data_IF_756730631353
#
_entry.id   IF_756730631353
#
_cell.length_a   1.000
_cell.length_b   1.000
_cell.length_c   1.000
_cell.angle_alpha   90.00
_cell.angle_beta   90.00
_cell.angle_gamma   90.00
#
_symmetry.space_group_name_H-M   'P 1'
#
loop_
_entity.id
_entity.type
_entity.pdbx_description
1 polymer ?
#
# COMPACT_ATOMS: atom_id res chain seq x y z
N UNK A 1 9.63 -11.33 -8.42
CA UNK A 1 8.68 -12.04 -9.35
C UNK A 1 9.61 -13.52 -8.46
N UNK A 2 8.72 -14.45 -8.49
CA UNK A 2 8.84 -15.83 -8.39
C UNK A 2 9.72 -16.04 -9.43
N UNK A 3 10.70 -17.10 -9.37
CA UNK A 3 11.54 -17.91 -10.24
C UNK A 3 10.29 -18.59 -11.50
N UNK A 4 10.84 -18.68 -12.82
CA UNK A 4 10.00 -19.38 -13.88
C UNK A 4 9.93 -20.66 -13.39
N UNK A 5 10.53 -21.08 -12.81
CA UNK A 5 10.41 -22.93 -12.82
C UNK A 5 9.74 -23.36 -11.38
N UNK A 6 8.94 -22.03 -10.81
CA UNK A 6 8.39 -21.94 -9.07
C UNK A 6 7.41 -23.26 -9.40
N UNK A 7 7.24 -24.39 -8.54
CA UNK A 7 6.07 -24.74 -9.08
C UNK A 7 4.70 -24.45 -8.71
N UNK A 8 4.06 -23.46 -8.21
CA UNK A 8 2.50 -23.03 -8.17
C UNK A 8 2.65 -22.51 -8.99
N UNK A 9 3.75 -21.80 -10.22
CA UNK A 9 2.92 -21.72 -11.81
C UNK A 9 2.80 -22.41 -12.73
N UNK A 10 2.81 -23.85 -12.76
CA UNK A 10 2.54 -24.91 -13.30
C UNK A 10 1.34 -25.88 -12.50
N UNK A 11 0.79 -24.99 -11.97
CA UNK A 11 -0.46 -25.73 -11.58
C UNK A 11 -2.11 -25.12 -12.05
N UNK A 12 -2.85 -26.16 -12.06
CA UNK A 12 -4.05 -26.05 -12.91
C UNK A 12 -5.62 -25.31 -11.81
N UNK A 13 -4.73 -24.98 -10.32
CA UNK A 13 -5.85 -24.65 -9.50
C UNK A 13 -5.27 -23.57 -8.85
N UNK A 14 -4.50 -22.86 -9.30
CA UNK A 14 -3.60 -21.43 -9.43
C UNK A 14 -3.98 -20.71 -10.39
N UNK A 15 -4.47 -19.08 -9.82
CA UNK A 15 -4.11 -18.01 -11.02
C UNK A 15 -3.24 -17.04 -9.86
N UNK A 16 -2.23 -16.84 -10.78
CA UNK A 16 -1.13 -16.18 -10.14
C UNK A 16 -1.13 -14.65 -10.66
N UNK A 17 -1.36 -13.75 -10.03
CA UNK A 17 -1.03 -11.48 -10.90
C UNK A 17 0.05 -11.12 -10.28
N UNK A 18 0.50 -10.61 -11.15
CA UNK A 18 2.09 -9.95 -11.18
C UNK A 18 1.83 -9.03 -10.07
N UNK A 19 1.58 -8.96 -8.57
CA UNK A 19 1.59 -8.12 -7.58
C UNK A 19 0.74 -6.60 -8.44
N UNK A 20 -0.30 -7.15 -9.31
CA UNK A 20 -1.16 -6.18 -9.75
C UNK A 20 -2.48 -5.67 -9.29
N UNK A 21 -2.72 -6.19 -7.72
CA UNK A 21 -4.04 -6.00 -7.19
C UNK A 21 -4.32 -4.97 -6.78
N UNK A 22 -3.61 -3.81 -6.46
CA UNK A 22 -3.77 -2.19 -6.64
C UNK A 22 -3.94 -1.58 -7.74
N UNK A 23 -3.18 -2.22 -8.91
CA UNK A 23 -2.32 -1.03 -9.73
C UNK A 23 -3.63 -0.50 -10.80
N UNK A 24 -4.70 -0.15 -10.38
CA UNK A 24 -5.42 0.39 -11.46
C UNK A 24 -4.82 1.99 -11.11
N UNK A 25 -5.65 2.45 -12.39
CA UNK A 25 -5.15 4.31 -12.71
C UNK A 25 -6.04 4.86 -11.03
N UNK A 26 -7.12 4.78 -11.12
CA UNK A 26 -8.26 4.88 -9.74
C UNK A 26 -7.11 4.62 -8.25
N UNK A 27 -6.64 3.51 -8.49
CA UNK A 27 -5.86 3.38 -7.22
C UNK A 27 -4.56 4.14 -6.41
N UNK A 28 -4.04 4.46 -7.82
CA UNK A 28 -3.12 5.18 -7.90
C UNK A 28 -3.13 6.34 -7.55
N UNK A 29 -4.01 6.67 -7.87
CA UNK A 29 -4.44 8.42 -7.46
C UNK A 29 -5.15 8.55 -5.89
N UNK A 30 -5.81 7.93 -5.92
CA UNK A 30 -5.91 7.68 -4.17
C UNK A 30 -5.17 7.39 -3.59
N UNK A 31 -3.78 6.48 -3.72
CA UNK A 31 -3.02 5.85 -2.88
C UNK A 31 -2.37 7.51 -3.04
N UNK A 32 -1.68 8.36 -3.82
CA UNK A 32 -0.98 9.65 -3.92
C UNK A 32 -1.52 10.24 -3.28
N UNK A 33 -2.87 10.79 -3.22
CA UNK A 33 -3.56 12.04 -2.58
C UNK A 33 -3.62 11.78 -0.78
N UNK A 34 -3.70 10.30 -0.71
CA UNK A 34 -4.13 10.12 0.77
C UNK A 34 -2.47 9.84 1.17
N UNK A 35 -1.06 9.48 0.53
CA UNK A 35 0.08 9.44 1.11
C UNK A 35 0.31 11.06 1.49
N UNK A 36 0.15 12.04 0.35
CA UNK A 36 0.16 13.53 0.60
C UNK A 36 -0.89 14.09 1.84
N UNK A 37 -2.09 13.86 1.80
CA UNK A 37 -2.69 14.53 2.52
C UNK A 37 -2.05 14.35 4.29
N UNK A 38 -1.90 12.83 4.34
CA UNK A 38 -1.23 12.61 5.56
C UNK A 38 -0.07 12.93 5.90
N UNK A 39 1.10 13.03 5.20
CA UNK A 39 2.02 14.01 5.47
C UNK A 39 1.88 15.25 5.30
N UNK A 40 1.10 16.00 5.20
CA UNK A 40 0.73 17.22 5.41
C UNK A 40 -0.07 17.64 6.59
N UNK A 41 -0.63 16.15 7.38
CA UNK A 41 -1.63 16.82 8.28
C UNK A 41 -0.18 16.76 9.81
N UNK A 42 0.77 15.99 9.19
CA UNK A 42 2.07 15.35 10.35
C UNK A 42 2.44 16.62 10.69
N UNK A 43 2.94 17.37 9.43
CA UNK A 43 3.59 18.40 9.13
C UNK A 43 2.80 19.79 9.99
N UNK A 44 1.50 19.35 10.29
CA UNK A 44 1.00 20.51 10.59
C UNK A 44 0.67 20.08 12.53
N UNK A 45 1.19 19.24 12.61
CA UNK A 45 1.61 18.76 14.42
C UNK A 45 -0.02 17.98 14.90
N UNK A 46 -0.71 17.43 12.80
CA UNK A 46 -2.44 17.12 13.22
C UNK A 46 -1.41 15.17 13.25
N UNK A 47 -2.42 14.63 14.08
CA UNK A 47 -2.18 13.44 14.01
C UNK A 47 -2.69 12.78 12.62
N UNK A 48 -2.14 12.29 11.45
CA UNK A 48 -2.89 11.32 10.45
C UNK A 48 -3.86 10.35 10.84
N UNK A 49 -4.94 10.53 9.67
CA UNK A 49 -5.93 9.30 10.12
C UNK A 49 -5.94 7.64 10.19
N UNK A 50 -4.91 7.37 9.16
CA UNK A 50 -4.34 5.75 9.12
C UNK A 50 -3.09 5.52 9.76
N UNK A 51 -2.91 6.09 11.22
CA UNK A 51 -1.41 6.02 11.58
C UNK A 51 -1.46 4.24 12.31
N UNK A 52 -0.83 3.89 11.64
CA UNK A 52 -0.73 1.92 12.32
C UNK A 52 0.41 1.87 13.40
N UNK A 53 0.83 2.97 14.14
CA UNK A 53 1.56 2.73 14.76
C UNK A 53 1.44 4.12 15.73
N UNK A 54 0.19 4.21 16.48
CA UNK A 54 -0.50 5.51 17.11
C UNK A 54 -0.05 5.74 18.34
N UNK A 55 1.32 4.78 19.33
CA UNK A 55 1.82 4.76 20.29
C UNK A 55 3.19 5.63 19.64
N UNK A 56 3.83 5.59 19.16
CA UNK A 56 4.86 6.72 18.72
C UNK A 56 4.44 8.01 18.60
N UNK A 57 3.44 8.37 18.41
CA UNK A 57 2.96 9.74 17.98
C UNK A 57 2.93 10.64 19.70
N UNK A 58 3.77 11.36 19.46
CA UNK A 58 4.22 11.87 20.81
C UNK A 58 3.42 13.77 20.95
N UNK A 59 2.56 13.75 19.87
CA UNK A 59 1.57 15.45 19.62
C UNK A 59 2.78 15.83 19.36
N UNK A 60 2.52 17.34 18.50
CA UNK A 60 3.18 18.24 18.14
C UNK A 60 2.96 19.12 19.72
#
# INVERSE_FOLDING_TARGET
PPPPDHPLLGRDDVVATPHVAGASDRGKERLWTTAIEQALAVLRGERAPFCVNPEVWSGG
#
